data_IF_735607508336
#
_entry.id   IF_735607508336
#
_cell.length_a   1.000
_cell.length_b   1.000
_cell.length_c   1.000
_cell.angle_alpha   90.00
_cell.angle_beta   90.00
_cell.angle_gamma   90.00
#
_symmetry.space_group_name_H-M   'P 1'
#
loop_
_entity.id
_entity.type
_entity.pdbx_description
1 polymer ?
#
# COMPACT_ATOMS: atom_id res chain seq x y z
N UNK A 1 -6.95 16.52 37.72
CA UNK A 1 -7.08 16.20 36.30
C UNK A 1 -8.61 15.84 35.85
N UNK A 2 -9.09 16.39 35.51
CA UNK A 2 -10.59 15.09 35.22
C UNK A 2 -10.50 15.20 33.49
N UNK A 3 -9.88 14.40 33.13
CA UNK A 3 -10.12 13.90 31.99
C UNK A 3 -11.40 12.97 31.70
N UNK A 4 -12.50 13.29 30.53
CA UNK A 4 -13.84 12.34 30.66
C UNK A 4 -12.79 11.01 29.92
N UNK A 5 -14.04 10.36 30.53
CA UNK A 5 -13.66 8.68 30.09
C UNK A 5 -13.58 8.29 29.04
N UNK A 6 -14.71 8.56 28.11
CA UNK A 6 -14.21 8.49 26.95
C UNK A 6 -12.81 8.88 26.72
N UNK A 7 -12.47 10.14 26.67
CA UNK A 7 -11.38 11.01 26.07
C UNK A 7 -9.79 9.88 26.90
N UNK A 8 -9.76 8.85 27.58
CA UNK A 8 -8.87 8.50 28.52
C UNK A 8 -8.91 7.03 27.56
N UNK A 9 -9.93 5.90 27.25
CA UNK A 9 -10.73 4.63 26.98
C UNK A 9 -10.08 5.03 25.29
N UNK A 10 -10.18 6.25 24.41
CA UNK A 10 -9.39 6.66 22.99
C UNK A 10 -8.53 6.19 22.72
N UNK A 11 -7.70 7.26 23.68
CA UNK A 11 -6.11 7.05 23.60
C UNK A 11 -5.50 5.61 24.10
N UNK A 12 -5.96 4.79 25.04
CA UNK A 12 -5.41 3.54 25.26
C UNK A 12 -5.76 2.19 24.00
N UNK A 13 -6.87 2.49 23.54
CA UNK A 13 -7.55 1.70 21.73
C UNK A 13 -7.12 1.86 21.04
N UNK A 14 -6.29 2.98 20.80
CA UNK A 14 -5.17 3.61 19.08
C UNK A 14 -3.95 3.10 19.59
N UNK A 15 -3.18 2.46 20.66
CA UNK A 15 -1.63 2.77 20.87
C UNK A 15 -1.12 0.85 20.82
N UNK A 16 -2.08 -0.10 21.46
CA UNK A 16 -1.87 -0.63 22.15
C UNK A 16 -1.12 -2.42 21.72
N UNK A 17 -1.83 -3.02 20.15
CA UNK A 17 -2.23 -3.81 19.65
C UNK A 17 -1.93 -4.89 18.42
N UNK A 18 -1.35 -3.55 17.84
CA UNK A 18 -1.23 -3.98 16.17
C UNK A 18 0.04 -3.72 15.59
N UNK A 19 0.47 -3.97 14.37
CA UNK A 19 1.45 -3.72 13.91
C UNK A 19 1.39 -2.58 13.28
N UNK A 20 2.84 -1.80 13.40
CA UNK A 20 3.72 -0.76 13.50
C UNK A 20 3.45 -0.12 12.03
N UNK A 21 2.67 1.34 11.52
CA UNK A 21 2.64 2.14 10.53
C UNK A 21 4.42 1.72 10.05
N UNK A 22 5.24 1.78 10.39
CA UNK A 22 6.27 1.13 9.78
C UNK A 22 6.84 -0.21 9.39
N UNK A 23 6.21 -1.28 10.08
CA UNK A 23 6.26 -2.79 9.73
C UNK A 23 5.46 -3.02 8.40
N UNK A 24 4.17 -2.35 8.79
CA UNK A 24 2.76 -2.21 7.82
C UNK A 24 3.98 -1.97 6.14
N UNK A 25 4.68 -0.61 5.83
CA UNK A 25 5.30 0.33 4.94
C UNK A 25 6.34 -0.95 4.61
N UNK A 26 7.07 -1.58 5.34
CA UNK A 26 7.82 -2.59 5.13
C UNK A 26 7.56 -4.04 4.22
N UNK A 27 5.81 -4.53 4.83
CA UNK A 27 5.23 -5.42 4.09
C UNK A 27 4.87 -5.08 2.84
N UNK A 28 4.40 -3.71 2.48
CA UNK A 28 3.81 -3.10 1.21
C UNK A 28 4.79 -2.84 0.47
N UNK A 29 6.07 -2.70 0.55
CA UNK A 29 6.82 -2.58 0.10
C UNK A 29 7.35 -4.21 -0.98
N UNK A 30 7.97 -5.06 0.04
CA UNK A 30 7.36 -6.29 -0.71
C UNK A 30 6.76 -7.05 -1.27
N UNK A 31 5.48 -6.38 -0.70
CA UNK A 31 4.32 -6.80 -1.88
C UNK A 31 4.65 -6.56 -3.23
N UNK A 32 4.79 -5.12 -3.11
CA UNK A 32 4.85 -3.91 -4.35
C UNK A 32 6.02 -4.58 -5.26
N UNK A 33 7.15 -5.07 -4.90
CA UNK A 33 8.57 -5.53 -5.46
C UNK A 33 7.95 -7.03 -6.31
N UNK A 34 7.13 -7.94 -5.27
CA UNK A 34 6.56 -8.98 -6.02
C UNK A 34 5.64 -8.64 -7.07
N UNK A 35 4.81 -7.65 -6.51
CA UNK A 35 3.64 -7.28 -7.78
C UNK A 35 3.38 -5.89 -7.82
N UNK A 36 4.26 -4.78 -8.90
CA UNK A 36 4.64 -3.63 -9.21
C UNK A 36 3.05 -2.99 -9.33
N UNK A 37 1.78 -3.78 -9.70
CA UNK A 37 1.03 -2.91 -10.11
C UNK A 37 -0.16 -3.29 -9.09
N UNK A 38 -0.18 -3.77 -8.10
CA UNK A 38 -1.14 -3.71 -6.68
C UNK A 38 -0.98 -2.27 -6.20
N UNK A 39 -2.56 -2.01 -6.32
CA UNK A 39 -3.01 -0.34 -5.27
C UNK A 39 -3.48 -1.31 -4.16
N UNK A 40 -3.68 -0.04 -3.07
CA UNK A 40 -4.04 -0.38 -1.72
C UNK A 40 -5.00 -1.62 -1.88
N UNK A 41 -6.30 -2.00 -2.19
CA UNK A 41 -6.75 -2.91 -2.18
C UNK A 41 -6.19 -4.05 -2.17
N UNK A 42 -6.05 -4.35 -3.02
CA UNK A 42 -4.98 -5.67 -3.77
C UNK A 42 -3.98 -5.81 -2.58
N UNK A 43 -3.17 -5.27 -2.08
CA UNK A 43 -2.23 -5.12 -1.14
C UNK A 43 -3.03 -5.32 -0.07
N UNK A 44 -4.31 -5.35 0.61
CA UNK A 44 -5.03 -5.38 1.84
C UNK A 44 -5.32 -7.07 1.74
N UNK A 45 -5.72 -7.06 0.34
CA UNK A 45 -5.85 -8.69 0.47
C UNK A 45 -4.61 -9.70 0.49
N UNK A 46 -3.24 -9.39 0.02
CA UNK A 46 -2.49 -9.61 0.02
C UNK A 46 -1.92 -9.63 1.59
N UNK A 47 -2.13 -8.77 2.02
CA UNK A 47 -1.38 -8.62 3.53
C UNK A 47 -2.52 -9.98 4.61
N UNK A 48 -3.84 -9.64 4.32
CA UNK A 48 -4.72 -10.55 4.79
C UNK A 48 -4.07 -12.16 4.50
N UNK A 49 -3.72 -12.58 3.43
CA UNK A 49 -3.63 -13.47 2.57
C UNK A 49 -1.96 -14.23 3.74
N UNK A 50 -1.05 -13.39 4.23
CA UNK A 50 -0.07 -13.23 4.89
C UNK A 50 -0.31 -13.31 6.32
N UNK A 51 -1.56 -13.31 6.37
CA UNK A 51 -1.69 -13.53 8.36
C UNK A 51 -2.10 -12.12 9.09
N UNK A 52 -1.92 -10.66 8.41
CA UNK A 52 -2.06 -9.66 9.04
C UNK A 52 -3.22 -8.69 8.67
N UNK A 53 -4.15 -8.96 9.51
CA UNK A 53 -5.48 -8.36 9.12
C UNK A 53 -5.61 -6.80 9.61
N UNK A 54 -5.07 -5.62 8.44
CA UNK A 54 -5.32 -4.72 8.64
C UNK A 54 -6.25 -3.90 7.80
N UNK A 55 -6.99 -2.65 8.37
CA UNK A 55 -8.48 -1.84 7.73
C UNK A 55 -7.22 -1.84 6.09
N UNK A 56 -8.43 -1.49 5.27
CA UNK A 56 -7.77 -1.09 3.78
C UNK A 56 -8.01 0.34 3.82
N UNK A 57 -8.47 0.87 4.62
CA UNK A 57 -8.69 2.27 5.21
C UNK A 57 -7.12 3.09 5.53
N UNK A 58 -6.44 2.46 6.43
CA UNK A 58 -5.15 2.46 7.20
C UNK A 58 -4.66 2.14 6.12
N UNK A 59 -4.12 1.20 5.36
CA UNK A 59 -3.27 0.45 4.17
C UNK A 59 -3.45 1.56 3.13
N UNK A 60 -4.42 2.30 3.14
CA UNK A 60 -4.93 3.55 1.96
C UNK A 60 -3.62 4.93 2.53
N UNK A 61 -4.54 5.00 3.52
CA UNK A 61 -3.71 6.04 4.40
C UNK A 61 -2.11 6.05 3.97
N UNK A 62 -1.63 4.97 4.83
CA UNK A 62 -0.34 4.61 5.07
C UNK A 62 0.35 4.58 3.51
N UNK A 63 -0.27 4.22 2.36
CA UNK A 63 0.56 4.23 0.97
C UNK A 63 0.19 5.19 0.64
N UNK A 64 -0.47 6.73 0.31
CA UNK A 64 -0.74 7.39 0.82
C UNK A 64 0.49 8.06 1.17
N UNK A 65 0.83 8.15 2.53
CA UNK A 65 1.57 9.09 3.20
C UNK A 65 3.24 8.78 3.19
N UNK A 66 3.35 7.35 2.16
CA UNK A 66 4.86 6.51 2.11
C UNK A 66 4.84 7.18 0.65
N UNK A 67 4.03 7.53 -0.02
CA UNK A 67 4.18 7.86 -1.66
C UNK A 67 3.94 6.03 -2.34
N UNK A 68 4.10 5.21 -1.84
CA UNK A 68 3.65 3.64 -3.00
C UNK A 68 2.38 4.20 -3.21
N UNK A 69 2.49 4.66 -4.03
CA UNK A 69 1.01 4.42 -5.62
C UNK A 69 1.50 3.40 -6.29
N UNK A 70 0.70 3.15 -7.36
CA UNK A 70 0.48 1.89 -8.32
C UNK A 70 1.52 2.56 -9.41
N UNK A 71 2.47 1.59 -9.49
CA UNK A 71 3.83 1.75 -10.89
C UNK A 71 2.94 1.34 -12.02
N UNK A 72 2.74 2.50 -12.69
CA UNK A 72 2.29 2.31 -14.05
C UNK A 72 3.55 1.30 -14.77
N UNK A 73 2.46 0.76 -15.63
CA UNK A 73 3.44 -0.09 -16.85
C UNK A 73 3.79 0.71 -17.58
N UNK A 74 5.08 0.87 -17.76
CA UNK A 74 5.96 1.54 -19.29
C UNK A 74 5.29 0.98 -20.81
N UNK A 75 4.98 1.97 -21.32
CA UNK A 75 4.14 1.36 -22.28
C UNK A 75 5.87 1.22 -23.23
N UNK A 76 5.56 0.29 -23.84
CA UNK A 76 6.70 0.08 -25.05
C UNK A 76 6.04 1.00 -26.14
N UNK A 77 7.27 1.53 -26.54
CA UNK A 77 7.35 2.04 -28.16
C UNK A 77 7.84 1.71 -28.76
N UNK A 78 7.25 1.30 -30.21
CA UNK A 78 7.93 0.58 -31.25
C UNK A 78 8.14 1.78 -31.91
N UNK A 79 10.04 1.65 -31.98
CA UNK A 79 10.54 2.77 -32.68
C UNK A 79 10.84 2.45 -34.03
N UNK A 80 10.27 1.46 -34.62
CA UNK A 80 10.37 1.08 -36.16
C UNK A 80 9.14 1.05 -36.92
N UNK A 81 8.98 2.23 -37.79
CA UNK A 81 8.49 2.22 -38.56
C UNK A 81 9.07 1.48 -40.23
N UNK A 82 8.21 0.02 -39.91
CA UNK A 82 8.84 -0.97 -40.90
C UNK A 82 7.72 -0.57 -42.21
N UNK A 83 7.79 0.53 -42.57
CA UNK A 83 7.15 0.61 -43.48
C UNK A 83 8.73 1.37 -44.30
N UNK A 84 9.23 0.26 -45.27
CA UNK A 84 10.50 0.44 -46.18
C UNK A 84 10.19 -0.48 -47.41
N UNK A 85 9.76 0.49 -47.98
CA UNK A 85 9.83 -0.30 -49.63
C UNK A 85 11.27 0.01 -50.24
N UNK A 86 12.25 -1.13 -49.79
CA UNK A 86 13.28 -1.49 -50.62
C UNK A 86 12.72 -2.00 -51.90
N UNK A 87 13.85 -2.11 -53.48
CA UNK A 87 14.10 -2.00 -54.06
C UNK A 87 13.46 -3.52 -54.55
#
# INVERSE_FOLDING_TARGET
MNLPRSTFYYRAMSAENGPTDAEIIALIEDIQDEFPRYGYRRVTHELRRRGLIVNHKKVARIMRLAGLGVKPRRRYIRMTDSRHDQP
#
